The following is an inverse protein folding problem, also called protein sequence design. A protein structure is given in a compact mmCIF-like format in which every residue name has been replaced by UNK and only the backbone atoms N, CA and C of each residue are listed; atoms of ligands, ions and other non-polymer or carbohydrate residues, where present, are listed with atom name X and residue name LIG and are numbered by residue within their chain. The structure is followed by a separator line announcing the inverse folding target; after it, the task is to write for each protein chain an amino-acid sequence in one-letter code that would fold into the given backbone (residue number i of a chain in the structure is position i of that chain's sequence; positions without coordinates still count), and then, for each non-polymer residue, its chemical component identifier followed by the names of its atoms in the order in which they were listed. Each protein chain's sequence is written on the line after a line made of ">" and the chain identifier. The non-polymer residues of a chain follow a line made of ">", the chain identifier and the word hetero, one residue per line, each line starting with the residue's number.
data_IF_571843249151
#
_entry.id   IF_571843249151
#
_cell.length_a   1.000
_cell.length_b   1.000
_cell.length_c   1.000
_cell.angle_alpha   90.00
_cell.angle_beta   90.00
_cell.angle_gamma   90.00
#
_symmetry.space_group_name_H-M   'P 1'
#
loop_
_entity.id
_entity.type
_entity.pdbx_description
1 polymer ?
#
# COMPACT_ATOMS: atom_id res chain seq x y z
N UNK A 1 12.67 10.12 5.20
CA UNK A 1 12.69 10.21 3.48
C UNK A 1 12.28 8.69 3.07
N UNK A 2 11.95 8.24 1.60
CA UNK A 2 11.08 6.86 1.37
C UNK A 2 12.10 6.81 -0.01
N UNK A 3 12.48 5.57 -0.29
CA UNK A 3 13.28 4.98 -1.60
C UNK A 3 12.83 5.22 -2.49
N UNK A 4 12.66 6.17 -3.85
CA UNK A 4 12.11 5.89 -5.02
C UNK A 4 11.56 4.18 -5.46
N UNK A 5 10.64 4.04 -5.75
CA UNK A 5 10.59 2.47 -6.47
C UNK A 5 10.76 2.38 -7.64
N UNK A 6 11.30 3.42 -8.40
CA UNK A 6 11.62 3.54 -10.23
C UNK A 6 13.22 4.12 -9.80
N UNK A 7 13.66 4.81 -9.50
CA UNK A 7 15.15 5.14 -9.09
C UNK A 7 15.94 5.01 -7.96
N UNK A 8 15.24 4.68 -7.09
CA UNK A 8 15.99 4.58 -5.74
C UNK A 8 16.51 5.84 -4.67
N UNK A 9 16.10 6.87 -5.71
CA UNK A 9 16.41 8.39 -4.87
C UNK A 9 15.74 8.88 -3.76
N UNK A 10 16.43 9.15 -2.97
CA UNK A 10 15.13 9.64 -1.89
C UNK A 10 14.65 10.41 -2.07
N UNK A 11 12.86 10.01 -1.36
CA UNK A 11 11.84 11.42 -1.82
C UNK A 11 11.16 11.52 -0.42
N UNK A 12 11.29 12.78 -0.34
CA UNK A 12 10.90 13.49 1.50
C UNK A 12 9.17 12.76 1.20
N UNK A 13 9.16 12.40 2.72
CA UNK A 13 7.99 11.67 3.04
C UNK A 13 7.71 12.30 4.49
N UNK A 14 6.23 12.42 4.92
CA UNK A 14 6.05 12.86 6.09
C UNK A 14 4.61 12.10 5.87
N UNK A 15 4.47 11.58 7.48
CA UNK A 15 3.06 10.79 8.03
C UNK A 15 2.31 11.48 9.42
N UNK A 16 1.50 11.88 9.18
CA UNK A 16 0.58 12.49 10.23
C UNK A 16 -1.22 12.09 10.58
N UNK A 17 -1.45 10.92 10.91
CA UNK A 17 -2.17 10.07 10.67
C UNK A 17 -3.17 9.70 12.32
N UNK A 18 -4.07 9.94 12.47
CA UNK A 18 -4.75 9.55 13.85
C UNK A 18 -5.21 8.04 13.78
N UNK A 19 -4.75 6.88 14.87
CA UNK A 19 -4.89 5.77 14.80
C UNK A 19 -5.41 5.49 16.00
N UNK A 20 -6.24 4.75 16.00
CA UNK A 20 -6.95 3.95 17.16
C UNK A 20 -6.94 2.28 17.09
N UNK A 21 -6.36 1.78 18.08
CA UNK A 21 -6.37 -0.26 17.85
C UNK A 21 -6.76 -0.42 18.93
N UNK A 22 -7.32 -1.71 18.94
CA UNK A 22 -8.16 -2.21 20.11
C UNK A 22 -7.00 -4.03 20.23
N UNK A 23 -6.76 -4.21 21.86
CA UNK A 23 -5.50 -4.75 22.22
C UNK A 23 -6.99 -5.48 23.02
N UNK A 24 -7.57 -7.32 22.25
CA UNK A 24 -8.71 -7.98 23.08
C UNK A 24 -7.92 -8.73 23.06
N UNK A 25 -7.88 -9.59 24.32
CA UNK A 25 -7.78 -11.46 24.33
C UNK A 25 -7.97 -12.13 23.40
N UNK A 26 -7.29 -13.15 23.07
CA UNK A 26 -7.67 -14.08 22.13
C UNK A 26 -9.25 -14.43 22.40
N UNK A 27 -9.98 -14.82 21.19
CA UNK A 27 -11.29 -15.84 21.45
C UNK A 27 -10.87 -17.04 21.92
N UNK A 28 -11.30 -17.64 23.05
CA UNK A 28 -11.37 -18.84 23.26
C UNK A 28 -11.66 -19.92 22.62
N UNK A 29 -11.27 -20.70 21.59
CA UNK A 29 -11.31 -22.10 21.04
C UNK A 29 -12.59 -22.56 21.27
N UNK A 30 -13.30 -22.53 20.43
CA UNK A 30 -14.50 -23.26 20.54
C UNK A 30 -15.94 -22.36 20.50
N UNK A 31 -16.17 -21.12 21.35
CA UNK A 31 -17.21 -20.44 21.11
C UNK A 31 -18.18 -20.07 20.31
N UNK A 32 -17.47 -20.13 18.67
CA UNK A 32 -18.20 -19.88 17.31
C UNK A 32 -17.75 -21.44 16.64
N UNK A 33 -18.82 -22.66 16.20
CA UNK A 33 -18.89 -23.05 15.03
C UNK A 33 -19.72 -22.18 13.71
N UNK A 34 -20.49 -20.55 14.53
CA UNK A 34 -20.77 -19.81 13.53
C UNK A 34 -20.22 -18.79 12.62
N UNK A 35 -20.36 -18.67 11.12
CA UNK A 35 -19.80 -17.79 10.43
C UNK A 35 -19.49 -16.70 10.75
N UNK A 36 -18.04 -15.93 10.72
CA UNK A 36 -18.37 -14.82 11.17
C UNK A 36 -17.95 -14.04 10.20
N UNK A 37 -18.47 -12.77 9.73
CA UNK A 37 -18.80 -11.28 8.69
C UNK A 37 -17.66 -10.96 9.77
N UNK A 38 -16.25 -10.45 8.85
CA UNK A 38 -15.86 -9.49 8.94
C UNK A 38 -16.05 -8.35 8.89
N UNK A 39 -16.39 -7.64 9.84
CA UNK A 39 -16.38 -5.41 9.52
C UNK A 39 -15.31 -4.83 9.43
N UNK A 40 -15.27 -3.57 8.82
CA UNK A 40 -14.14 -2.62 9.35
C UNK A 40 -13.49 -2.26 10.73
N UNK A 41 -14.23 -2.42 11.47
CA UNK A 41 -13.81 -2.25 12.63
C UNK A 41 -12.90 -3.74 12.98
N UNK A 42 -12.84 -4.23 13.01
CA UNK A 42 -12.07 -5.71 13.15
C UNK A 42 -10.82 -5.77 12.34
N UNK A 43 -10.47 -4.61 11.60
CA UNK A 43 -9.00 -4.68 11.21
C UNK A 43 -8.20 -3.67 11.64
N UNK A 44 -8.82 -2.84 13.13
CA UNK A 44 -8.33 -2.47 14.19
C UNK A 44 -8.01 -2.94 15.26
N UNK A 45 -8.29 -4.39 15.30
CA UNK A 45 -8.03 -5.36 16.32
C UNK A 45 -6.84 -6.50 16.23
N UNK A 46 -6.19 -6.08 17.56
CA UNK A 46 -5.11 -7.00 17.37
C UNK A 46 -5.52 -7.51 19.14
N UNK A 47 -5.01 -9.17 18.21
CA UNK A 47 -5.34 -10.26 20.03
C UNK A 47 -3.79 -10.58 20.32
N UNK A 48 -4.13 -10.34 21.96
CA UNK A 48 -2.94 -10.84 22.91
C UNK A 48 -3.20 -11.70 24.35
N UNK A 49 -2.50 -12.95 24.72
CA UNK A 49 -2.72 -14.00 25.54
C UNK A 49 -2.88 -13.24 26.57
N UNK A 50 -2.67 -12.07 26.86
CA UNK A 50 -2.87 -11.46 28.12
C UNK A 50 -1.92 -11.68 29.20
N UNK A 51 -0.34 -12.25 28.66
CA UNK A 51 1.00 -11.59 29.21
C UNK A 51 1.47 -10.49 28.78
N UNK A 52 1.55 -9.68 27.95
CA UNK A 52 2.24 -8.37 27.28
C UNK A 52 1.41 -7.79 26.12
N UNK A 53 1.22 -6.63 25.60
CA UNK A 53 0.88 -5.93 24.89
C UNK A 53 2.16 -5.71 24.01
N UNK A 54 2.11 -5.83 22.94
CA UNK A 54 3.38 -5.23 22.45
C UNK A 54 3.08 -3.61 21.11
N UNK A 55 3.32 -2.95 21.71
CA UNK A 55 2.97 -1.73 21.35
C UNK A 55 3.97 -1.19 20.48
N UNK A 56 5.24 -1.63 20.21
CA UNK A 56 6.03 -1.53 19.46
C UNK A 56 5.54 -2.00 17.97
N UNK A 57 5.33 -3.34 18.06
CA UNK A 57 4.81 -3.94 16.87
C UNK A 57 3.92 -3.28 16.02
N UNK A 58 2.66 -3.18 17.05
CA UNK A 58 1.41 -2.29 16.74
C UNK A 58 1.45 -1.30 16.04
N UNK A 59 2.52 -0.01 16.48
CA UNK A 59 2.80 1.28 16.10
C UNK A 59 3.26 1.08 14.78
N UNK A 60 4.34 0.03 14.47
CA UNK A 60 5.19 -0.42 13.63
C UNK A 60 4.69 -0.55 12.32
N UNK A 61 3.47 -1.37 12.47
CA UNK A 61 2.52 -1.99 11.39
C UNK A 61 1.75 -1.10 10.73
N UNK A 62 0.79 -0.56 12.07
CA UNK A 62 0.46 1.17 11.52
C UNK A 62 1.24 2.26 10.59
N UNK A 63 2.28 2.71 10.99
CA UNK A 63 3.62 3.72 10.34
C UNK A 63 3.68 2.90 8.87
N UNK A 64 4.01 1.42 8.75
CA UNK A 64 3.52 1.17 7.88
C UNK A 64 2.60 1.17 6.79
N UNK A 65 1.97 1.16 7.13
CA UNK A 65 0.08 1.35 6.63
C UNK A 65 -0.49 2.65 6.06
N UNK A 66 0.66 3.77 7.16
CA UNK A 66 0.52 5.54 6.81
C UNK A 66 1.58 5.44 5.58
N UNK A 67 2.76 4.74 5.48
CA UNK A 67 3.77 5.34 4.27
C UNK A 67 3.28 5.15 2.81
N UNK A 68 3.45 5.63 1.77
CA UNK A 68 3.47 5.96 0.13
C UNK A 68 3.66 4.43 -0.22
N UNK A 69 3.08 4.07 -0.94
CA UNK A 69 3.36 2.05 -1.26
C UNK A 69 4.43 2.53 -2.21
N UNK A 70 4.43 3.42 -3.03
CA UNK A 70 5.33 3.47 -4.18
C UNK A 70 5.56 5.07 -4.38
N UNK A 71 6.43 5.27 -3.67
CA UNK A 71 6.91 6.74 -3.62
C UNK A 71 7.72 6.82 -4.93
N UNK A 72 7.28 7.86 -5.54
CA UNK A 72 8.68 8.29 -7.05
C UNK A 72 8.65 9.36 -6.61
N UNK A 73 9.82 9.61 -7.34
CA UNK A 73 10.74 10.80 -7.65
C UNK A 73 10.93 11.94 -8.80
N UNK A 74 11.19 12.93 -8.98
CA UNK A 74 10.93 14.03 -10.30
C UNK A 74 11.26 12.73 -11.59
N UNK A 75 12.66 12.10 -11.12
CA UNK A 75 12.79 11.27 -12.41
C UNK A 75 12.24 9.90 -12.81
N UNK A 76 11.89 9.21 -11.48
CA UNK A 76 10.93 7.91 -11.84
C UNK A 76 10.23 7.70 -13.35
N UNK A 77 9.59 8.76 -13.70
CA UNK A 77 9.21 8.41 -15.12
C UNK A 77 9.71 8.14 -16.61
N UNK A 78 10.52 9.28 -16.30
CA UNK A 78 12.07 9.14 -17.60
C UNK A 78 12.66 7.66 -17.27
N UNK A 79 13.09 7.17 -15.76
CA UNK A 79 13.76 5.99 -15.50
C UNK A 79 13.38 4.98 -15.88
N UNK A 80 11.46 4.69 -15.63
CA UNK A 80 10.64 3.81 -16.27
C UNK A 80 10.63 3.51 -17.58
N UNK A 81 10.54 4.49 -18.02
CA UNK A 81 10.99 4.78 -19.80
C UNK A 81 12.21 4.28 -20.59
N UNK A 82 13.53 4.41 -19.98
CA UNK A 82 14.10 4.39 -20.04
C UNK A 82 14.31 2.64 -19.89
N UNK A 83 14.03 2.10 -18.99
CA UNK A 83 14.10 0.98 -18.32
C UNK A 83 12.55 -0.12 -19.68
N UNK A 84 12.29 0.57 -20.35
CA UNK A 84 11.54 0.04 -21.35
C UNK A 84 9.81 -0.22 -20.71
N UNK A 85 10.00 0.38 -19.52
CA UNK A 85 8.60 0.42 -19.30
C UNK A 85 7.02 1.30 -19.97
N UNK A 86 6.06 0.57 -20.46
CA UNK A 86 5.16 1.17 -21.26
C UNK A 86 4.43 2.25 -20.59
N UNK A 87 4.08 3.50 -20.77
CA UNK A 87 2.70 3.89 -20.18
C UNK A 87 1.45 3.51 -20.51
N UNK A 88 0.51 3.56 -19.69
CA UNK A 88 -0.79 2.85 -19.65
C UNK A 88 -1.70 3.67 -20.90
N UNK A 89 -1.39 4.75 -21.50
CA UNK A 89 -1.27 4.89 -22.70
C UNK A 89 -1.15 4.09 -24.18
N UNK A 90 0.57 3.37 -23.73
CA UNK A 90 0.78 2.48 -24.90
C UNK A 90 0.91 1.17 -24.32
N UNK A 91 0.17 0.69 -23.49
CA UNK A 91 -0.36 -0.29 -22.99
C UNK A 91 -1.67 -0.54 -23.27
N UNK A 92 -2.39 0.63 -23.24
CA UNK A 92 -4.00 0.35 -23.30
C UNK A 92 -4.52 -0.18 -24.34
N UNK A 93 -6.20 -1.07 -24.90
CA UNK A 93 -6.55 -1.14 -25.81
C UNK A 93 -6.35 -0.47 -26.77
N UNK A 94 -6.38 1.29 -26.94
CA UNK A 94 -6.46 1.73 -28.04
C UNK A 94 -4.77 2.10 -28.71
N UNK A 95 -3.89 1.63 -27.80
CA UNK A 95 -2.37 1.74 -28.70
C UNK A 95 -2.24 1.66 -29.91
N UNK A 96 -2.92 0.33 -30.45
CA UNK A 96 -2.45 -0.02 -32.05
C UNK A 96 -3.48 1.82 -32.25
N UNK A 97 -4.59 1.92 -32.47
CA UNK A 97 -5.23 3.50 -32.82
C UNK A 97 -4.14 4.75 -32.84
N UNK A 98 -3.10 4.80 -32.06
CA UNK A 98 -2.23 5.87 -32.36
C UNK A 98 -1.49 5.78 -33.53
N UNK A 99 -1.39 4.16 -34.20
CA UNK A 99 -0.69 4.22 -35.41
C UNK A 99 -1.67 4.87 -36.46
N UNK A 100 -2.82 5.25 -36.56
CA UNK A 100 -3.89 5.83 -37.76
C UNK A 100 -3.83 7.48 -37.80
N UNK A 101 -3.55 8.24 -36.48
CA UNK A 101 -3.69 9.52 -36.58
C UNK A 101 -2.19 9.88 -37.29
N UNK A 102 -0.88 9.14 -38.01
CA UNK A 102 0.02 9.12 -38.49
C UNK A 102 -0.07 9.17 -40.36
N UNK A 103 -1.38 8.42 -40.44
CA UNK A 103 -1.76 8.28 -42.41
C UNK A 103 -2.59 9.51 -42.78
N UNK A 104 -2.78 10.60 -42.26
CA UNK A 104 -3.29 11.73 -42.81
C UNK A 104 -2.56 12.51 -42.78
N UNK A 105 -1.36 12.37 -43.33
CA UNK A 105 -0.67 13.73 -44.97
C UNK A 105 -0.10 13.83 -45.89
#
# INVERSE_FOLDING_TARGET
>A
CQSCVATGEPVEASADESFDIYFLPEPKSGESQEEVELVEADCDVVFHDGSAIDLGEAIADTLALCLNPYPRSAGAEAALKEAGVLSEAEAGPFAALAKLKRSDS
#
